data_IF_421991615930
#
_entry.id   IF_421991615930
#
_cell.length_a   1.000
_cell.length_b   1.000
_cell.length_c   1.000
_cell.angle_alpha   90.00
_cell.angle_beta   90.00
_cell.angle_gamma   90.00
#
_symmetry.space_group_name_H-M   'P 1'
#
loop_
_entity.id
_entity.type
_entity.pdbx_description
1 polymer ?
#
# COMPACT_ATOMS: atom_id res chain seq x y z
N UNK A 1 14.82 -5.85 -10.72
CA UNK A 1 13.58 -6.32 -10.26
C UNK A 1 13.08 -4.82 -10.48
N UNK A 2 13.49 -4.21 -9.21
CA UNK A 2 13.35 -2.40 -8.67
C UNK A 2 12.95 -1.32 -9.57
N UNK A 3 14.20 -1.36 -10.66
CA UNK A 3 13.86 -0.59 -12.01
C UNK A 3 12.32 -0.83 -12.82
N UNK A 4 12.07 -2.23 -12.67
CA UNK A 4 10.62 -2.35 -13.90
C UNK A 4 9.81 -2.33 -13.22
N UNK A 5 9.14 -2.11 -11.70
CA UNK A 5 8.29 -2.08 -10.82
C UNK A 5 8.36 -0.47 -10.95
N UNK A 6 9.51 0.30 -10.68
CA UNK A 6 9.08 1.66 -10.98
C UNK A 6 8.74 2.20 -12.57
N UNK A 7 9.21 1.78 -13.33
CA UNK A 7 9.02 1.90 -15.07
C UNK A 7 7.89 1.89 -15.31
N UNK A 8 6.98 0.71 -14.31
CA UNK A 8 5.75 0.30 -14.88
C UNK A 8 4.76 1.27 -13.87
N UNK A 9 5.36 1.22 -12.75
CA UNK A 9 4.32 2.43 -11.91
C UNK A 9 4.45 4.28 -12.43
N UNK A 10 5.48 4.49 -13.56
CA UNK A 10 5.56 5.89 -14.10
C UNK A 10 4.71 5.57 -15.02
N UNK A 11 4.43 4.78 -15.72
CA UNK A 11 3.32 4.38 -17.52
C UNK A 11 1.90 4.60 -16.84
N UNK A 12 1.37 4.60 -15.32
CA UNK A 12 0.61 4.59 -14.96
C UNK A 12 0.22 6.13 -14.24
N UNK A 13 1.41 7.13 -14.52
CA UNK A 13 1.40 8.60 -13.86
C UNK A 13 2.32 8.01 -12.23
N UNK A 14 2.50 6.98 -11.59
CA UNK A 14 2.77 7.22 -10.05
C UNK A 14 4.48 7.18 -10.13
N UNK A 15 4.79 8.04 -9.45
CA UNK A 15 6.58 7.95 -9.14
C UNK A 15 6.93 6.92 -7.97
N UNK A 16 7.66 5.36 -7.71
CA UNK A 16 7.48 5.37 -6.42
C UNK A 16 9.23 4.78 -6.17
N UNK A 17 9.38 5.22 -4.81
CA UNK A 17 11.09 4.84 -4.43
C UNK A 17 12.05 5.39 -5.36
N UNK A 18 11.60 6.70 -5.85
CA UNK A 18 12.74 7.31 -6.56
C UNK A 18 13.65 7.92 -5.36
N UNK A 19 15.16 8.19 -5.06
CA UNK A 19 16.03 8.27 -4.55
C UNK A 19 15.64 10.15 -4.68
N UNK A 20 15.63 10.79 -3.19
CA UNK A 20 16.39 11.83 -2.97
C UNK A 20 17.52 12.31 -2.02
N UNK A 21 18.12 13.36 -2.82
CA UNK A 21 19.10 13.92 -2.01
C UNK A 21 19.07 13.78 -0.72
N UNK A 22 19.85 13.15 0.59
CA UNK A 22 19.70 12.52 1.51
C UNK A 22 19.49 11.33 1.98
N UNK A 23 18.79 10.30 1.53
CA UNK A 23 19.18 9.22 1.98
C UNK A 23 17.32 8.74 1.49
N UNK A 24 16.68 9.36 1.69
CA UNK A 24 14.93 9.09 2.13
C UNK A 24 14.30 8.87 0.25
N UNK A 25 13.36 8.69 0.09
CA UNK A 25 12.60 8.73 -1.41
C UNK A 25 11.87 9.09 -1.63
N UNK A 26 10.85 9.23 -2.64
CA UNK A 26 9.67 9.99 -3.15
C UNK A 26 8.60 9.87 -2.70
N UNK A 27 8.28 8.49 -1.91
CA UNK A 27 7.35 8.14 -1.55
C UNK A 27 6.50 8.84 -0.50
N UNK A 28 5.29 9.15 -0.38
CA UNK A 28 4.88 10.53 0.55
C UNK A 28 3.39 9.90 0.68
N UNK A 29 2.18 10.37 1.41
CA UNK A 29 1.19 9.98 2.06
C UNK A 29 0.52 9.95 0.31
N UNK A 30 0.58 10.61 -0.62
CA UNK A 30 0.10 10.75 -1.96
C UNK A 30 -0.03 9.80 -2.73
N UNK A 31 1.52 8.63 -2.61
CA UNK A 31 2.01 8.13 -3.54
C UNK A 31 1.46 6.77 -2.69
N UNK A 32 1.31 6.23 -1.46
CA UNK A 32 0.13 5.40 -0.51
C UNK A 32 -0.77 5.33 -1.06
N UNK A 33 -1.62 6.07 -0.98
CA UNK A 33 -3.26 6.53 -1.22
C UNK A 33 -3.11 6.26 -2.79
N UNK A 34 -2.23 6.60 -3.63
CA UNK A 34 -2.47 5.80 -5.36
C UNK A 34 -2.32 4.58 -5.03
N UNK A 35 -1.31 3.95 -4.51
CA UNK A 35 -0.71 3.16 -4.67
C UNK A 35 -2.15 2.12 -3.84
N UNK A 36 -2.39 2.04 -2.52
CA UNK A 36 -3.45 1.16 -2.22
C UNK A 36 -5.18 1.23 -3.04
N UNK A 37 -5.08 2.92 -3.77
CA UNK A 37 -6.52 3.18 -4.32
C UNK A 37 -6.87 2.53 -5.41
N UNK A 38 -5.97 1.73 -5.98
CA UNK A 38 -6.18 0.55 -7.41
C UNK A 38 -4.96 -1.12 -6.50
N UNK A 39 -5.50 -1.95 -5.97
CA UNK A 39 -4.54 -2.72 -5.71
C UNK A 39 -4.72 -3.62 -6.36
N UNK A 40 -5.43 -3.36 -7.63
CA UNK A 40 -5.17 -4.78 -8.85
C UNK A 40 -4.48 -4.36 -9.33
N UNK A 41 -3.89 -3.09 -9.78
CA UNK A 41 -2.69 -2.69 -10.94
C UNK A 41 -1.52 -2.79 -10.14
N UNK A 42 -1.90 -2.59 -8.64
CA UNK A 42 -0.53 -2.52 -7.73
C UNK A 42 -0.38 -4.33 -7.60
N UNK A 43 -0.95 -4.79 -7.12
CA UNK A 43 -0.50 -6.49 -7.62
C UNK A 43 0.21 -6.92 -9.04
N UNK A 44 -0.84 -6.31 -9.72
CA UNK A 44 -0.32 -7.09 -10.84
C UNK A 44 1.48 -6.12 -11.63
N UNK A 45 1.94 -5.07 -11.09
CA UNK A 45 2.59 -4.58 -11.02
C UNK A 45 3.81 -5.31 -10.22
N UNK A 46 3.63 -5.35 -8.85
CA UNK A 46 4.86 -5.33 -8.02
C UNK A 46 5.05 -7.09 -7.82
N UNK A 47 3.82 -7.72 -8.21
CA UNK A 47 4.05 -9.21 -7.85
C UNK A 47 3.23 -9.87 -6.61
N UNK A 48 3.01 -8.75 -5.73
CA UNK A 48 2.31 -8.73 -4.49
C UNK A 48 0.60 -9.36 -4.68
N UNK A 49 0.28 -10.09 -3.37
CA UNK A 49 -0.75 -10.70 -3.55
C UNK A 49 -2.07 -8.94 -3.28
N UNK A 50 -3.24 -9.18 -4.20
CA UNK A 50 -4.12 -7.93 -4.28
C UNK A 50 -4.57 -8.41 -2.85
N UNK A 51 -5.12 -9.36 -2.23
CA UNK A 51 -6.05 -9.08 -1.24
C UNK A 51 -5.40 -9.09 -0.11
N UNK A 52 -3.97 -9.22 -0.19
CA UNK A 52 -2.98 -8.14 0.59
C UNK A 52 -2.80 -7.02 0.88
N UNK A 53 -2.59 -5.96 -0.10
CA UNK A 53 -2.70 -5.00 -0.64
C UNK A 53 -3.39 -4.47 -0.35
N UNK A 54 -4.88 -4.96 -0.47
CA UNK A 54 -6.24 -4.13 -0.12
C UNK A 54 -6.39 -4.44 1.05
N UNK A 55 -5.97 -5.80 1.62
CA UNK A 55 -6.52 -5.41 3.05
C UNK A 55 -5.39 -4.20 4.19
N UNK A 56 -4.55 -4.76 4.10
CA UNK A 56 -3.13 -3.24 4.25
C UNK A 56 -3.84 -1.96 4.18
N UNK A 57 -4.10 -1.58 2.78
CA UNK A 57 -4.92 -0.23 2.54
C UNK A 57 -5.93 0.00 3.52
N UNK A 58 -7.04 -1.03 3.98
CA UNK A 58 -7.84 -0.60 4.97
C UNK A 58 -7.45 -0.53 6.45
N UNK A 59 -6.53 -1.51 6.82
CA UNK A 59 -5.85 -1.11 8.28
C UNK A 59 -5.15 0.30 8.02
N UNK A 60 -4.54 0.51 7.13
CA UNK A 60 -3.97 2.24 7.41
C UNK A 60 -4.86 3.30 7.22
N UNK A 61 -6.08 2.67 6.60
CA UNK A 61 -7.09 4.01 6.24
C UNK A 61 -7.58 4.04 7.91
N UNK A 62 -8.16 2.98 8.21
CA UNK A 62 -8.43 2.87 10.06
C UNK A 62 -7.98 3.67 10.83
N UNK A 63 -6.66 3.53 10.90
CA UNK A 63 -5.67 3.75 11.61
C UNK A 63 -5.37 5.41 11.61
N UNK A 64 -5.87 5.44 10.20
CA UNK A 64 -5.62 7.38 9.85
C UNK A 64 -7.22 7.57 10.02
N UNK A 65 -8.11 7.38 10.34
CA UNK A 65 -9.73 8.16 10.08
C UNK A 65 -9.87 8.98 10.55
N UNK A 66 -9.00 9.24 12.18
CA UNK A 66 -9.43 10.23 12.81
C UNK A 66 -11.12 10.39 14.16
N UNK A 67 -11.13 8.53 13.95
CA UNK A 67 -12.67 8.49 14.42
C UNK A 67 -12.29 7.16 15.43
N UNK A 68 -12.89 6.51 16.41
CA UNK A 68 -13.22 5.83 17.33
C UNK A 68 -13.27 4.32 16.54
N UNK A 69 -12.13 3.46 16.77
CA UNK A 69 -12.00 2.04 16.43
C UNK A 69 -12.84 1.08 17.24
N UNK A 70 -13.81 0.45 16.35
CA UNK A 70 -13.85 -0.48 16.78
C UNK A 70 -12.71 -1.69 17.57
N UNK A 71 -12.52 -2.03 18.12
CA UNK A 71 -11.06 -2.68 18.73
C UNK A 71 -11.54 -3.84 18.45
N UNK A 72 -12.60 -4.77 18.82
CA UNK A 72 -12.71 -6.39 18.26
C UNK A 72 -13.10 -6.45 16.99
N UNK A 73 -13.90 -5.69 16.00
CA UNK A 73 -13.75 -5.62 15.01
C UNK A 73 -12.52 -5.89 13.70
N UNK A 74 -11.47 -4.77 14.57
CA UNK A 74 -10.21 -4.26 14.07
C UNK A 74 -9.53 -5.42 14.16
N UNK A 75 -9.42 -5.78 15.46
CA UNK A 75 -8.40 -6.99 16.02
C UNK A 75 -8.31 -8.44 15.15
N UNK A 76 -10.30 -8.69 14.81
CA UNK A 76 -10.71 -9.77 14.19
C UNK A 76 -10.34 -9.62 12.76
N UNK A 77 -10.31 -8.58 12.00
CA UNK A 77 -9.27 -8.15 10.69
C UNK A 77 -8.10 -8.22 10.08
N UNK A 78 -7.05 -8.15 11.30
CA UNK A 78 -5.70 -8.22 11.46
C UNK A 78 -5.63 -9.61 11.81
N UNK A 79 -5.89 -10.21 12.27
CA UNK A 79 -5.59 -11.72 12.33
C UNK A 79 -6.17 -12.64 11.67
N UNK A 80 -7.17 -12.38 10.70
CA UNK A 80 -7.49 -12.77 9.59
C UNK A 80 -6.56 -12.49 8.95
N UNK A 81 -5.82 -11.63 8.71
CA UNK A 81 -4.23 -11.23 7.75
C UNK A 81 -2.79 -11.97 7.67
N UNK A 82 -2.91 -12.19 9.47
CA UNK A 82 -2.05 -12.87 10.24
C UNK A 82 -1.77 -14.23 10.12
N UNK A 83 -3.38 -14.90 9.62
CA UNK A 83 -3.49 -16.20 9.24
C UNK A 83 -2.51 -16.53 7.92
N UNK A 84 -3.05 -15.74 6.98
CA UNK A 84 -2.85 -15.79 5.76
C UNK A 84 -1.36 -15.81 5.72
N UNK A 85 -0.47 -14.94 5.83
CA UNK A 85 0.92 -14.68 5.80
C UNK A 85 1.68 -13.99 7.08
#
# INVERSE_FOLDING_TARGET
>A
RKRKIQDKFKQIGLIVSQPKQGGENTNDGNTARRFFKDAIKSAEITGVNENLIRRFGVILQTLSCCYEININAFANYVEDIRQLY
#
